data_IF_754979138715
#
_entry.id   IF_754979138715
#
_cell.length_a   1.000
_cell.length_b   1.000
_cell.length_c   1.000
_cell.angle_alpha   90.00
_cell.angle_beta   90.00
_cell.angle_gamma   90.00
#
_symmetry.space_group_name_H-M   'P 1'
#
loop_
_entity.id
_entity.type
_entity.pdbx_description
1 polymer ?
#
# COMPACT_ATOMS: atom_id res chain seq x y z
N UNK A 1 -38.88 -0.22 -20.68
CA UNK A 1 -37.07 -0.23 -21.02
C UNK A 1 -36.97 -0.08 -19.62
N UNK A 2 -35.78 -1.14 -19.25
CA UNK A 2 -34.84 -1.24 -18.13
C UNK A 2 -33.24 -1.37 -18.10
N UNK A 3 -32.83 -0.12 -18.17
CA UNK A 3 -31.71 -0.23 -18.33
C UNK A 3 -31.17 0.26 -16.68
N UNK A 4 -30.10 0.33 -16.32
CA UNK A 4 -29.50 -0.14 -15.19
C UNK A 4 -30.26 -0.49 -13.94
N UNK A 5 -29.43 -1.28 -13.16
CA UNK A 5 -28.73 -0.91 -11.93
C UNK A 5 -28.25 -2.19 -11.61
N UNK A 6 -26.02 -1.67 -11.60
CA UNK A 6 -25.22 -2.36 -10.31
C UNK A 6 -25.00 -3.66 -10.40
N UNK A 7 -24.20 -4.11 -11.42
CA UNK A 7 -23.55 -5.73 -10.80
C UNK A 7 -22.58 -4.85 -9.82
N UNK A 8 -22.92 -5.23 -8.40
CA UNK A 8 -22.52 -5.57 -7.22
C UNK A 8 -21.63 -6.56 -6.83
N UNK A 9 -20.27 -6.24 -7.98
CA UNK A 9 -19.14 -7.03 -7.38
C UNK A 9 -18.83 -7.48 -5.94
N UNK A 10 -18.94 -8.25 -5.47
CA UNK A 10 -18.83 -8.76 -3.94
C UNK A 10 -17.25 -9.68 -4.42
N UNK A 11 -16.57 -9.38 -4.52
CA UNK A 11 -15.08 -10.52 -4.44
C UNK A 11 -14.79 -10.16 -3.03
N UNK A 12 -15.60 -10.28 -2.12
CA UNK A 12 -14.95 -11.11 -0.48
C UNK A 12 -13.70 -11.64 -1.11
N UNK A 13 -12.75 -11.14 -1.32
CA UNK A 13 -11.43 -12.10 -0.55
C UNK A 13 -10.66 -11.37 0.50
N UNK A 14 -11.84 -13.03 1.18
CA UNK A 14 -11.18 -13.53 2.41
C UNK A 14 -11.09 -14.18 2.36
N UNK A 15 -9.39 -14.89 2.82
CA UNK A 15 -9.16 -16.34 2.32
C UNK A 15 -7.67 -16.33 1.77
N UNK A 16 -6.45 -15.36 2.00
CA UNK A 16 -5.38 -15.83 2.02
C UNK A 16 -4.56 -14.58 3.47
N UNK A 17 -4.96 -15.76 3.72
CA UNK A 17 -4.46 -15.52 5.22
C UNK A 17 -2.54 -15.51 5.53
N UNK A 18 -1.51 -15.21 6.55
CA UNK A 18 -0.30 -15.19 6.42
C UNK A 18 0.68 -14.50 5.63
N UNK A 19 0.28 -13.28 6.02
CA UNK A 19 1.43 -11.88 5.88
C UNK A 19 1.71 -11.93 7.46
N UNK A 20 2.24 -12.43 8.55
CA UNK A 20 2.80 -11.99 9.59
C UNK A 20 4.37 -11.78 9.11
N UNK A 21 5.11 -10.26 8.98
CA UNK A 21 6.42 -10.52 8.56
C UNK A 21 7.01 -11.35 9.84
N UNK A 22 7.57 -12.19 9.69
CA UNK A 22 8.31 -13.12 10.32
C UNK A 22 9.80 -11.30 11.17
N UNK A 23 9.62 -11.68 12.65
CA UNK A 23 10.50 -10.75 13.61
C UNK A 23 11.74 -11.87 13.26
N UNK A 24 12.14 -11.48 12.51
CA UNK A 24 13.78 -11.93 11.86
C UNK A 24 14.62 -11.45 11.17
N UNK A 25 14.65 -10.68 9.99
CA UNK A 25 15.49 -10.29 9.24
C UNK A 25 16.17 -8.72 9.01
N UNK A 26 17.59 -8.61 8.96
CA UNK A 26 17.78 -7.38 9.50
C UNK A 26 17.74 -6.50 8.94
N UNK A 27 16.90 -6.36 7.39
CA UNK A 27 17.08 -5.26 6.73
C UNK A 27 15.30 -5.08 5.84
N UNK A 28 14.33 -5.93 6.54
CA UNK A 28 12.89 -5.57 5.74
C UNK A 28 13.11 -4.11 5.45
N UNK A 29 13.18 -3.67 4.48
CA UNK A 29 12.59 -2.85 4.22
C UNK A 29 10.98 -2.18 4.08
N UNK A 30 10.46 -1.60 4.23
CA UNK A 30 8.98 -1.22 3.95
C UNK A 30 8.27 -1.04 2.97
N UNK A 31 7.64 -2.11 2.46
CA UNK A 31 7.15 -2.28 1.10
C UNK A 31 5.93 -1.17 1.45
N UNK A 32 5.42 -1.04 -0.10
CA UNK A 32 4.26 -0.17 -0.61
C UNK A 32 3.44 -0.63 0.42
N UNK A 33 2.65 -1.80 0.44
CA UNK A 33 1.49 -2.05 1.13
C UNK A 33 1.50 -1.78 2.37
N UNK A 34 2.72 -2.25 3.15
CA UNK A 34 2.87 -1.52 4.41
C UNK A 34 2.75 0.02 4.85
N UNK A 35 3.72 0.55 3.64
CA UNK A 35 3.68 1.80 3.90
C UNK A 35 2.60 2.59 3.60
N UNK A 36 1.50 1.76 2.55
CA UNK A 36 -0.24 2.58 2.57
C UNK A 36 -0.95 2.62 3.36
N UNK A 37 -0.88 1.48 4.55
CA UNK A 37 -1.35 1.02 5.59
C UNK A 37 -0.80 1.93 7.13
N UNK A 38 0.27 2.47 7.17
CA UNK A 38 0.81 3.55 8.23
C UNK A 38 -0.13 4.90 7.93
N UNK A 39 -0.05 5.56 9.42
CA UNK A 39 -0.88 6.79 9.25
C UNK A 39 -0.10 7.79 8.58
N UNK A 40 -0.57 9.11 8.09
CA UNK A 40 0.30 9.94 7.67
C UNK A 40 1.07 10.51 8.37
N UNK A 41 1.29 10.58 9.54
CA UNK A 41 2.42 11.22 10.53
C UNK A 41 3.29 10.08 10.01
N UNK A 42 3.46 8.66 10.32
CA UNK A 42 4.06 8.16 10.10
C UNK A 42 4.57 8.07 8.54
N UNK A 43 4.16 8.13 7.26
CA UNK A 43 4.28 8.50 5.81
C UNK A 43 5.17 9.67 5.89
N UNK A 44 4.98 10.62 6.29
CA UNK A 44 6.19 11.48 6.80
C UNK A 44 7.67 11.57 7.09
N UNK A 45 7.68 10.27 8.60
CA UNK A 45 8.68 10.34 9.10
C UNK A 45 10.27 9.94 8.21
N UNK A 46 11.03 10.49 8.33
CA UNK A 46 12.09 10.03 7.08
C UNK A 46 12.75 8.90 7.15
N UNK A 47 12.81 8.20 8.57
CA UNK A 47 13.60 6.53 8.83
C UNK A 47 12.09 6.15 7.80
N UNK A 48 10.93 6.08 8.05
CA UNK A 48 10.14 5.33 7.15
C UNK A 48 10.58 5.18 5.34
N UNK A 49 10.70 7.08 5.35
CA UNK A 49 11.02 7.37 3.52
C UNK A 49 12.09 6.40 3.41
N UNK A 50 13.47 6.26 3.86
CA UNK A 50 14.78 5.91 3.86
C UNK A 50 14.70 4.25 4.05
N UNK A 51 13.87 3.57 4.50
CA UNK A 51 14.13 2.62 4.87
C UNK A 51 12.48 2.46 3.67
N UNK A 52 12.17 2.57 2.80
CA UNK A 52 11.15 2.23 1.89
C UNK A 52 11.75 1.45 1.14
N UNK A 53 11.39 0.24 0.43
CA UNK A 53 11.97 -0.76 -1.26
C UNK A 53 11.74 0.51 -2.14
N UNK A 54 12.47 -0.39 -3.06
CA UNK A 54 12.81 1.10 -4.49
C UNK A 54 11.10 0.66 -5.46
N UNK A 55 10.59 -0.64 -4.97
CA UNK A 55 9.23 -0.55 -5.58
C UNK A 55 8.27 0.48 -4.53
N UNK A 56 8.71 0.34 -4.01
CA UNK A 56 7.41 2.01 -2.65
C UNK A 56 8.10 2.91 -3.06
N UNK A 57 9.44 3.49 -2.86
CA UNK A 57 10.07 5.05 -3.74
C UNK A 57 9.35 5.04 -4.90
N UNK A 58 9.45 4.14 -6.12
CA UNK A 58 9.00 4.27 -6.99
C UNK A 58 7.42 4.72 -6.95
N UNK A 59 6.63 4.15 -6.41
CA UNK A 59 5.34 4.22 -6.10
C UNK A 59 4.96 5.39 -5.52
N UNK A 60 5.70 5.66 -4.63
CA UNK A 60 5.55 7.16 -4.30
C UNK A 60 5.74 8.07 -5.05
N UNK A 61 6.38 8.48 -6.06
CA UNK A 61 7.02 9.35 -6.56
C UNK A 61 6.18 9.23 -7.46
N UNK A 62 4.94 8.35 -8.24
CA UNK A 62 4.15 8.55 -9.34
C UNK A 62 2.64 8.68 -8.54
N UNK A 63 2.68 8.57 -7.39
CA UNK A 63 1.56 9.23 -6.66
C UNK A 63 1.41 10.36 -6.17
N UNK A 64 2.88 10.81 -5.56
CA UNK A 64 2.93 12.50 -5.58
C UNK A 64 2.53 12.93 -7.02
N UNK A 65 3.57 12.37 -8.07
CA UNK A 65 3.35 13.26 -9.67
C UNK A 65 1.70 12.97 -9.89
N UNK A 66 0.62 12.21 -9.74
CA UNK A 66 -0.78 11.88 -10.10
C UNK A 66 -0.89 12.86 -9.03
N UNK A 67 -0.79 13.41 -7.56
CA UNK A 67 -1.30 14.56 -7.08
C UNK A 67 -1.13 15.91 -7.17
N UNK A 68 -0.50 16.13 -7.92
CA UNK A 68 -0.14 17.53 -8.70
C UNK A 68 -0.45 18.16 -10.01
N UNK A 69 -1.35 17.20 -10.94
CA UNK A 69 -1.87 17.08 -12.17
C UNK A 69 -3.30 17.40 -11.86
#
# INVERSE_FOLDING_TARGET
MPRLILLVLALAVVGCGSSTPATGDPAKKITWAEYQKMDAEQKDDPYVVDNLDDEAKKKLAESQRKKKR
#
